data_IF_884650887069
#
_entry.id   IF_884650887069
#
_cell.length_a   1.000
_cell.length_b   1.000
_cell.length_c   1.000
_cell.angle_alpha   90.00
_cell.angle_beta   90.00
_cell.angle_gamma   90.00
#
_symmetry.space_group_name_H-M   'P 1'
#
loop_
_entity.id
_entity.type
_entity.pdbx_description
1 polymer ?
#
# COMPACT_ATOMS: atom_id res chain seq x y z
N UNK A 1 -2.31 -1.07 -6.32
CA UNK A 1 -2.14 -0.82 -5.11
C UNK A 1 -2.71 -0.13 -4.32
N UNK A 2 -2.17 1.20 -4.06
CA UNK A 2 -2.22 2.37 -3.06
C UNK A 2 -4.30 2.34 -3.40
N UNK A 3 -5.06 2.74 -4.07
CA UNK A 3 -6.31 2.13 -4.27
C UNK A 3 -6.71 1.33 -3.98
N UNK A 4 -6.33 0.23 -3.73
CA UNK A 4 -6.77 -1.07 -3.42
C UNK A 4 -6.92 -0.94 -1.58
N UNK A 5 -5.78 -0.51 -1.01
CA UNK A 5 -5.39 -0.60 0.33
C UNK A 5 -7.08 0.88 0.67
N UNK A 6 -7.26 1.83 0.06
CA UNK A 6 -8.00 2.63 0.49
C UNK A 6 -9.45 1.79 0.27
N UNK A 7 -9.69 1.01 -0.78
CA UNK A 7 -11.10 0.43 -0.84
C UNK A 7 -11.18 -0.46 -0.35
N UNK A 8 -10.60 -1.33 0.08
CA UNK A 8 -10.70 -2.96 0.53
C UNK A 8 -10.35 -2.86 2.33
N UNK A 9 -8.86 -2.05 2.55
CA UNK A 9 -8.15 -1.85 3.73
C UNK A 9 -8.84 -0.67 4.59
N UNK A 10 -9.01 0.02 4.08
CA UNK A 10 -9.22 1.77 4.40
C UNK A 10 -8.28 2.32 4.76
N UNK A 11 -6.89 1.98 4.16
CA UNK A 11 -5.50 2.86 4.49
C UNK A 11 -5.81 3.44 2.83
N UNK A 12 -5.95 5.26 2.91
CA UNK A 12 -5.90 5.76 2.63
C UNK A 12 -3.82 6.97 2.85
N UNK A 13 -3.29 6.12 1.72
CA UNK A 13 -1.10 6.24 1.56
C UNK A 13 -1.54 6.71 0.65
N UNK A 14 0.39 6.83 0.45
CA UNK A 14 1.27 7.37 -0.09
C UNK A 14 1.62 6.36 -1.54
N UNK A 15 2.11 6.98 -2.63
CA UNK A 15 2.77 5.90 -3.57
C UNK A 15 3.95 4.75 -2.89
N UNK A 16 4.70 5.32 -1.65
CA UNK A 16 5.52 4.64 -1.32
C UNK A 16 5.22 3.73 -0.41
N UNK A 17 4.06 4.01 -0.10
CA UNK A 17 3.67 2.31 0.99
C UNK A 17 2.90 1.85 0.18
N UNK A 18 2.16 2.32 -0.85
CA UNK A 18 1.71 1.35 -1.89
C UNK A 18 2.97 0.13 -2.79
N UNK A 19 4.13 0.69 -2.87
CA UNK A 19 5.07 -0.38 -3.08
C UNK A 19 5.42 -1.12 -2.38
N UNK A 20 6.08 -0.76 -1.36
CA UNK A 20 6.12 -1.14 0.01
C UNK A 20 5.24 -2.80 0.62
N UNK A 21 3.85 -1.94 0.45
CA UNK A 21 3.32 -3.73 0.69
C UNK A 21 2.94 -4.49 -0.60
N UNK A 22 2.89 -4.21 -1.83
CA UNK A 22 3.34 -5.01 -3.21
C UNK A 22 4.85 -5.52 -2.91
N UNK A 23 5.51 -5.21 -2.46
CA UNK A 23 7.00 -5.82 -2.20
C UNK A 23 6.71 -6.89 -0.43
N UNK A 24 6.03 -6.32 0.16
CA UNK A 24 5.84 -7.24 1.11
C UNK A 24 4.75 -8.50 1.00
N UNK A 25 3.70 -8.53 0.24
CA UNK A 25 3.31 -9.63 -0.11
C UNK A 25 3.54 -10.49 -1.26
N UNK A 26 4.65 -9.88 -1.97
CA UNK A 26 5.25 -10.93 -2.57
C UNK A 26 6.45 -11.60 -2.23
N UNK A 27 7.42 -10.82 -0.90
CA UNK A 27 7.94 -11.72 0.03
C UNK A 27 7.47 -12.62 0.84
N UNK A 28 6.10 -12.37 1.21
CA UNK A 28 5.40 -13.28 2.63
C UNK A 28 4.82 -14.37 1.94
N UNK A 29 5.18 -14.19 0.08
CA UNK A 29 4.28 -15.52 -0.79
C UNK A 29 5.51 -16.53 -1.36
N UNK A 30 6.73 -15.67 -1.21
CA UNK A 30 8.37 -16.51 -1.28
C UNK A 30 9.11 -17.31 0.12
N UNK A 31 8.83 -16.80 1.28
CA UNK A 31 8.65 -16.96 2.62
C UNK A 31 8.16 -18.26 2.90
N UNK A 32 6.81 -18.47 2.50
CA UNK A 32 5.44 -19.23 2.62
C UNK A 32 4.99 -18.85 3.97
N UNK A 33 4.00 -20.25 4.47
CA UNK A 33 3.03 -19.96 5.21
C UNK A 33 4.27 -20.07 6.45
N UNK A 34 3.47 -19.13 7.53
CA UNK A 34 3.61 -19.12 9.19
C UNK A 34 5.41 -17.74 9.53
N UNK A 35 5.12 -17.35 8.46
CA UNK A 35 6.04 -16.10 8.39
C UNK A 35 5.48 -14.65 8.39
N UNK A 36 6.05 -13.95 9.04
CA UNK A 36 5.30 -12.46 9.52
C UNK A 36 6.23 -11.37 8.56
N UNK A 37 5.83 -10.58 7.38
CA UNK A 37 6.63 -9.13 6.51
C UNK A 37 5.62 -8.21 7.64
N UNK A 38 6.91 -7.38 8.07
CA UNK A 38 5.97 -6.14 8.00
C UNK A 38 7.07 -5.21 7.14
N UNK A 39 5.92 -4.19 6.93
CA UNK A 39 6.91 -2.68 5.86
C UNK A 39 5.92 -1.35 6.74
N UNK A 40 6.86 -0.09 6.06
CA UNK A 40 6.66 0.94 6.78
C UNK A 40 5.52 1.55 5.75
N UNK A 41 4.45 2.09 6.60
CA UNK A 41 3.74 3.34 5.86
C UNK A 41 4.39 4.53 5.90
N UNK A 42 4.85 5.32 5.06
CA UNK A 42 5.52 6.40 4.96
C UNK A 42 4.55 7.66 5.64
N UNK A 43 3.57 7.57 4.23
CA UNK A 43 2.41 8.62 4.42
C UNK A 43 1.03 7.98 3.97
N UNK A 44 0.33 9.37 4.85
CA UNK A 44 -1.21 9.20 4.16
C UNK A 44 -1.06 9.73 2.63
N UNK A 45 -2.21 9.25 2.22
CA UNK A 45 -3.03 9.25 1.01
C UNK A 45 -3.38 11.02 0.55
N UNK A 46 -3.13 11.36 1.75
CA UNK A 46 -4.36 12.65 1.53
C UNK A 46 -3.08 13.95 0.78
N UNK A 47 -1.94 13.74 0.75
CA UNK A 47 -1.09 14.46 0.25
C UNK A 47 -1.67 14.82 -1.54
N UNK A 48 -1.96 13.18 -1.75
CA UNK A 48 -2.33 13.44 -3.38
C UNK A 48 -3.07 13.59 -4.04
N UNK A 49 -4.35 13.92 -3.27
CA UNK A 49 -5.79 14.30 -3.77
C UNK A 49 -5.67 15.65 -4.93
N UNK A 50 -4.71 16.25 -5.12
CA UNK A 50 -4.51 17.02 -5.75
C UNK A 50 -4.41 16.38 -7.20
N UNK A 51 -3.45 15.25 -7.04
CA UNK A 51 -2.50 14.51 -7.85
C UNK A 51 -3.48 13.76 -8.80
N UNK A 52 -2.66 12.81 -9.32
CA UNK A 52 -3.01 11.74 -10.37
C UNK A 52 -3.36 10.53 -9.40
N UNK A 53 -2.72 10.24 -8.31
CA UNK A 53 -3.31 9.13 -8.07
C UNK A 53 -4.44 8.93 -7.41
N UNK A 54 -5.08 9.78 -7.04
CA UNK A 54 -6.71 9.48 -6.58
C UNK A 54 -7.81 10.56 -7.39
N UNK A 55 -7.35 10.90 -8.61
CA UNK A 55 -7.91 12.02 -9.57
C UNK A 55 -9.55 11.25 -10.07
N UNK A 56 -9.39 9.76 -10.16
CA UNK A 56 -10.63 9.13 -10.60
C UNK A 56 -11.18 8.20 -8.92
N UNK A 57 -10.62 8.60 -7.69
CA UNK A 57 -11.01 8.13 -6.72
C UNK A 57 -12.42 8.61 -6.31
#
# INVERSE_FOLDING_TARGET
MCHQLAREEGLLVGTSTGLNVTAAIRMAKELGPGRTVVTVASDTGLKYMNGKLFADA
#
